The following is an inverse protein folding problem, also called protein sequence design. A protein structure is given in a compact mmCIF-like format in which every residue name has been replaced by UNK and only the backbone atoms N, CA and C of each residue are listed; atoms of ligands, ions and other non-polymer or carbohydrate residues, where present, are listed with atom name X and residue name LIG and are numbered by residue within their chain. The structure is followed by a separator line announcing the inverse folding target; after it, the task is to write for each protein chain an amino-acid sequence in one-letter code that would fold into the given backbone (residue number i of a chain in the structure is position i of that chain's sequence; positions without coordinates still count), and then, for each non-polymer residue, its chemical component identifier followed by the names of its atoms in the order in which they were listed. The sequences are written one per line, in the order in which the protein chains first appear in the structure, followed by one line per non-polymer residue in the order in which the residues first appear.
data_IF_561361202938
#
_entry.id   IF_561361202938
#
_cell.length_a   1.000
_cell.length_b   1.000
_cell.length_c   1.000
_cell.angle_alpha   90.00
_cell.angle_beta   90.00
_cell.angle_gamma   90.00
#
_symmetry.space_group_name_H-M   'P 1'
#
loop_
_entity.id
_entity.type
_entity.pdbx_description
1 polymer ?
#
# COMPACT_ATOMS: atom_id res chain seq x y z
N UNK A 1 -2.60 -3.08 -18.03
CA UNK A 1 -3.17 -4.36 -18.23
C UNK A 1 -3.98 -4.72 -17.40
N UNK A 2 -5.33 -5.02 -18.16
CA UNK A 2 -6.16 -5.48 -17.36
C UNK A 2 -6.84 -6.72 -18.06
N UNK A 3 -6.77 -7.93 -16.99
CA UNK A 3 -7.44 -9.14 -16.98
C UNK A 3 -8.77 -9.39 -16.28
N UNK A 4 -9.65 -9.66 -16.91
CA UNK A 4 -10.73 -9.84 -16.47
C UNK A 4 -11.38 -11.39 -17.00
N UNK A 5 -12.20 -12.01 -15.91
CA UNK A 5 -12.72 -13.19 -16.45
C UNK A 5 -11.90 -14.40 -16.89
N UNK A 6 -10.84 -13.98 -17.20
CA UNK A 6 -9.48 -15.03 -17.62
C UNK A 6 -8.93 -16.20 -16.65
N UNK A 7 -8.96 -17.60 -17.31
CA UNK A 7 -8.30 -18.48 -16.74
C UNK A 7 -7.26 -18.75 -17.43
N UNK A 8 -6.31 -19.71 -17.27
CA UNK A 8 -4.88 -20.32 -17.24
C UNK A 8 -4.50 -18.81 -18.30
N UNK A 9 -4.02 -18.22 -18.05
CA UNK A 9 -3.07 -17.35 -18.73
C UNK A 9 -1.71 -17.20 -18.14
N UNK A 10 -0.81 -16.43 -19.15
CA UNK A 10 0.40 -16.08 -18.53
C UNK A 10 0.88 -15.03 -19.16
N UNK A 11 1.52 -14.22 -18.75
CA UNK A 11 1.84 -13.10 -19.23
C UNK A 11 3.33 -13.17 -18.76
N UNK A 12 4.55 -13.19 -20.05
CA UNK A 12 5.65 -13.78 -20.43
C UNK A 12 6.32 -12.06 -20.64
N UNK A 13 7.15 -12.01 -19.89
CA UNK A 13 7.70 -10.21 -20.31
C UNK A 13 8.91 -10.37 -20.72
N UNK A 14 9.71 -11.96 -21.08
CA UNK A 14 11.16 -12.37 -21.48
C UNK A 14 12.19 -10.92 -21.07
N UNK A 15 11.93 -10.34 -19.91
CA UNK A 15 13.13 -9.70 -19.44
C UNK A 15 12.46 -8.41 -19.67
N UNK A 16 11.43 -7.65 -20.24
CA UNK A 16 11.38 -6.56 -20.84
C UNK A 16 10.77 -5.79 -19.62
N UNK A 17 11.08 -4.34 -19.74
CA UNK A 17 10.84 -3.46 -19.04
C UNK A 17 9.59 -2.55 -19.76
N UNK A 18 8.62 -2.13 -18.86
CA UNK A 18 7.35 -1.65 -18.87
C UNK A 18 7.22 -0.39 -18.13
N UNK A 19 7.49 0.93 -19.38
CA UNK A 19 7.34 2.05 -18.51
C UNK A 19 6.23 2.75 -18.59
N UNK A 20 5.29 3.14 -17.32
CA UNK A 20 4.21 3.76 -17.44
C UNK A 20 4.34 5.47 -17.53
N UNK A 21 3.30 5.72 -18.13
CA UNK A 21 3.24 7.43 -18.11
C UNK A 21 2.00 8.24 -17.74
N UNK A 22 1.92 8.99 -16.27
CA UNK A 22 1.21 9.17 -15.41
C UNK A 22 1.08 8.71 -14.44
N UNK A 23 -0.33 8.68 -14.02
CA UNK A 23 -0.32 7.96 -12.77
C UNK A 23 -1.20 6.76 -13.26
N UNK A 24 -0.85 5.54 -13.37
CA UNK A 24 -1.67 4.29 -13.41
C UNK A 24 -1.51 3.08 -12.78
N UNK A 25 -2.59 1.89 -13.10
CA UNK A 25 -2.47 0.64 -12.58
C UNK A 25 -1.88 -0.05 -13.54
N UNK A 26 -0.80 -0.85 -12.95
CA UNK A 26 0.48 -1.59 -13.87
C UNK A 26 -0.94 -2.68 -14.69
N UNK A 27 -1.06 -3.68 -13.30
CA UNK A 27 -1.67 -4.79 -14.15
C UNK A 27 -3.27 -4.61 -12.66
N UNK A 28 -4.03 -4.87 -13.42
CA UNK A 28 -5.37 -5.09 -12.89
C UNK A 28 -5.54 -6.80 -12.83
N UNK A 29 -5.91 -7.62 -12.05
CA UNK A 29 -6.27 -9.19 -12.32
C UNK A 29 -8.13 -9.44 -11.51
N UNK A 30 -8.73 -9.17 -12.20
CA UNK A 30 -10.05 -9.39 -11.84
C UNK A 30 -10.83 -10.52 -11.86
N UNK A 31 -11.55 -11.36 -11.07
CA UNK A 31 -12.69 -12.75 -11.24
C UNK A 31 -11.86 -13.60 -12.43
N UNK A 32 -10.30 -13.75 -11.90
CA UNK A 32 -9.68 -14.86 -12.76
C UNK A 32 -9.38 -15.65 -12.01
N UNK A 33 -8.72 -16.99 -12.79
CA UNK A 33 -8.21 -18.67 -12.18
C UNK A 33 -7.05 -18.69 -13.03
N UNK A 34 -5.74 -19.01 -12.06
CA UNK A 34 -4.74 -19.35 -12.60
C UNK A 34 -3.93 -18.35 -13.78
N UNK A 35 -3.45 -17.13 -13.46
CA UNK A 35 -2.96 -16.39 -13.63
C UNK A 35 -1.16 -15.73 -13.28
N UNK A 36 -0.48 -16.56 -14.33
CA UNK A 36 0.88 -16.43 -14.01
C UNK A 36 1.40 -14.61 -14.90
N UNK A 37 1.90 -13.96 -14.06
CA UNK A 37 3.08 -12.94 -14.61
C UNK A 37 4.33 -13.17 -14.56
N UNK A 38 5.19 -12.69 -15.06
CA UNK A 38 6.85 -13.29 -14.84
C UNK A 38 7.84 -12.67 -15.69
N UNK A 39 8.80 -12.57 -15.45
CA UNK A 39 10.22 -12.47 -15.91
C UNK A 39 9.72 -10.79 -16.86
N UNK A 40 9.75 -9.66 -16.19
CA UNK A 40 9.39 -8.31 -16.28
C UNK A 40 9.53 -7.14 -15.42
N UNK A 41 9.86 -5.98 -15.83
CA UNK A 41 9.81 -5.33 -14.86
C UNK A 41 9.13 -4.25 -15.19
N UNK A 42 8.65 -2.89 -14.44
CA UNK A 42 7.88 -2.19 -14.53
C UNK A 42 8.77 -0.67 -13.35
N UNK A 43 8.68 0.12 -14.19
CA UNK A 43 8.90 1.50 -13.89
C UNK A 43 8.22 2.91 -14.32
N UNK A 44 8.18 3.95 -14.30
CA UNK A 44 8.04 5.08 -14.55
C UNK A 44 8.78 6.15 -15.33
N UNK A 45 8.20 6.89 -16.34
CA UNK A 45 8.87 8.36 -16.96
C UNK A 45 9.21 8.95 -15.73
N UNK A 46 8.16 9.29 -14.92
CA UNK A 46 8.15 9.69 -13.65
C UNK A 46 7.43 9.56 -13.01
N UNK A 47 8.08 8.99 -11.39
CA UNK A 47 7.36 7.65 -10.35
C UNK A 47 6.45 9.09 -10.01
N UNK A 48 5.48 8.73 -8.66
CA UNK A 48 4.89 9.52 -8.15
C UNK A 48 5.05 9.96 -7.11
N UNK A 49 6.79 10.29 -6.79
CA UNK A 49 7.18 10.33 -5.67
C UNK A 49 8.55 11.26 -6.09
N UNK A 50 9.04 12.39 -5.47
CA UNK A 50 10.12 13.41 -5.67
C UNK A 50 11.13 13.25 -4.52
N UNK A 51 12.38 13.08 -4.87
CA UNK A 51 13.41 13.37 -3.96
C UNK A 51 14.38 13.94 -4.39
N UNK A 52 15.02 14.92 -3.19
CA UNK A 52 15.82 15.94 -3.46
C UNK A 52 16.91 16.04 -2.31
N UNK A 53 18.18 15.57 -2.76
CA UNK A 53 19.73 16.05 -1.69
C UNK A 53 19.98 17.05 -1.12
N UNK A 54 19.53 17.39 0.39
CA UNK A 54 20.35 17.88 1.10
C UNK A 54 22.07 18.77 0.76
N UNK A 55 22.25 19.90 0.21
CA UNK A 55 23.53 20.25 -0.30
C UNK A 55 24.01 20.85 1.14
N UNK A 56 23.04 22.15 1.35
CA UNK A 56 23.56 22.62 2.62
C UNK A 56 22.08 22.79 3.67
N UNK A 57 22.84 23.24 4.78
CA UNK A 57 21.77 23.49 5.85
C UNK A 57 22.22 24.33 6.67
N UNK A 58 21.42 25.44 6.86
CA UNK A 58 21.87 26.80 7.77
C UNK A 58 20.34 26.87 8.10
N UNK A 59 19.88 27.49 9.60
CA UNK A 59 19.14 27.85 10.73
C UNK A 59 18.11 29.10 9.36
N UNK A 60 19.09 29.42 8.52
CA UNK A 60 17.78 30.15 7.86
C UNK A 60 17.79 30.05 6.02
N UNK A 61 18.39 28.68 5.77
CA UNK A 61 18.19 28.51 4.26
C UNK A 61 18.17 26.83 4.33
N UNK A 62 18.11 26.34 3.21
CA UNK A 62 18.62 25.55 2.44
C UNK A 62 18.79 25.27 1.27
N UNK A 63 19.56 24.30 0.89
CA UNK A 63 19.90 24.40 -0.59
C UNK A 63 19.68 23.13 -0.87
N UNK A 64 18.88 22.73 -1.84
CA UNK A 64 18.36 21.24 -2.08
C UNK A 64 18.85 21.03 -3.76
N UNK A 65 19.24 19.72 -4.42
CA UNK A 65 19.22 19.17 -5.29
C UNK A 65 18.24 17.95 -5.97
N UNK A 66 17.82 18.53 -6.82
CA UNK A 66 16.35 17.57 -6.81
C UNK A 66 16.99 16.49 -8.02
N UNK A 67 16.28 15.12 -7.30
CA UNK A 67 16.71 14.18 -8.22
C UNK A 67 16.06 14.05 -10.06
N UNK A 68 17.49 13.69 -10.72
CA UNK A 68 16.97 13.87 -12.03
C UNK A 68 15.39 13.26 -12.91
N UNK A 69 15.08 12.32 -12.13
CA UNK A 69 13.34 11.70 -12.56
C UNK A 69 12.61 12.97 -12.14
N UNK A 70 12.76 13.85 -11.20
CA UNK A 70 11.64 14.95 -10.72
C UNK A 70 11.50 15.59 -11.40
N UNK A 71 10.18 16.10 -11.64
CA UNK A 71 10.03 17.51 -12.62
C UNK A 71 9.42 18.31 -12.09
N UNK A 72 9.58 19.47 -11.13
CA UNK A 72 9.13 20.51 -10.78
C UNK A 72 9.32 22.40 -11.32
N UNK A 73 8.60 22.99 -10.67
CA UNK A 73 8.46 24.40 -10.80
C UNK A 73 8.36 25.29 -9.51
N UNK A 74 9.05 26.61 -10.18
CA UNK A 74 8.67 27.62 -8.60
C UNK A 74 7.65 28.93 -9.43
N UNK A 75 6.52 28.27 -8.66
CA UNK A 75 5.50 29.60 -8.85
C UNK A 75 5.05 30.12 -7.86
N UNK A 76 5.29 31.39 -8.02
CA UNK A 76 4.54 32.47 -6.42
C UNK A 76 5.70 31.81 -4.59
N UNK A 77 7.23 31.87 -5.77
CA UNK A 77 8.26 31.66 -4.67
C UNK A 77 8.44 30.44 -4.14
N UNK A 78 7.28 29.25 -4.44
CA UNK A 78 6.83 27.85 -4.08
C UNK A 78 7.38 26.58 -5.12
N UNK A 79 7.83 26.01 -4.46
CA UNK A 79 8.45 24.52 -5.28
C UNK A 79 6.96 23.95 -5.44
N UNK A 80 6.49 23.18 -6.75
CA UNK A 80 5.56 23.00 -7.53
C UNK A 80 6.11 21.38 -7.87
N UNK A 81 5.85 19.99 -7.59
CA UNK A 81 6.44 19.23 -8.03
C UNK A 81 5.11 18.61 -8.71
N UNK A 82 5.94 18.02 -10.11
CA UNK A 82 4.69 17.58 -10.99
C UNK A 82 5.11 16.43 -11.84
N UNK A 83 3.92 16.06 -12.67
CA UNK A 83 4.66 14.67 -13.43
C UNK A 83 3.39 15.03 -14.48
N UNK A 84 3.03 14.05 -15.69
CA UNK A 84 2.04 13.90 -16.37
C UNK A 84 0.65 13.82 -15.91
N UNK A 85 -0.16 15.08 -15.68
CA UNK A 85 -1.73 14.89 -15.64
C UNK A 85 -1.87 15.01 -13.95
N UNK A 86 -0.54 15.33 -13.69
CA UNK A 86 -0.68 15.41 -11.79
C UNK A 86 0.43 16.78 -11.45
N UNK A 87 -0.32 17.23 -10.28
CA UNK A 87 0.79 17.58 -9.21
C UNK A 87 0.58 17.49 -7.89
N UNK A 88 2.04 17.30 -6.88
CA UNK A 88 1.51 17.50 -5.31
C UNK A 88 0.69 17.91 -5.01
N UNK A 89 -0.18 18.02 -3.96
CA UNK A 89 -1.17 18.94 -3.63
C UNK A 89 -0.58 18.63 -2.01
N UNK A 90 -1.12 17.30 -1.71
CA UNK A 90 -0.98 17.12 0.17
C UNK A 90 0.29 16.57 0.22
N UNK A 91 1.21 17.03 0.51
CA UNK A 91 2.37 16.86 1.16
C UNK A 91 2.48 15.87 2.34
N UNK A 92 3.70 14.70 2.29
CA UNK A 92 4.08 13.66 2.41
C UNK A 92 5.56 13.67 2.77
N UNK A 93 6.59 14.07 3.60
CA UNK A 93 8.12 13.42 3.93
C UNK A 93 8.62 12.71 4.75
N UNK A 94 9.58 12.01 3.85
CA UNK A 94 10.72 11.10 4.66
C UNK A 94 11.52 11.90 4.75
N UNK A 95 12.39 12.04 5.59
CA UNK A 95 14.14 12.13 5.48
C UNK A 95 14.64 10.49 5.45
N UNK A 96 15.28 10.54 4.29
CA UNK A 96 16.25 8.90 4.42
C UNK A 96 17.89 9.79 4.79
N UNK A 97 18.16 8.89 5.64
CA UNK A 97 20.44 9.01 5.77
C UNK A 97 21.01 7.83 5.40
N UNK A 98 21.19 8.63 3.91
CA UNK A 98 21.69 7.15 3.60
C UNK A 98 23.46 6.59 3.83
N UNK A 99 23.76 7.30 4.94
CA UNK A 99 24.94 7.26 5.18
C UNK A 99 25.03 6.03 6.29
N UNK A 100 23.83 6.10 7.04
CA UNK A 100 23.55 4.97 8.34
C UNK A 100 22.19 4.51 8.14
N UNK A 101 21.79 4.12 6.93
CA UNK A 101 20.56 3.40 6.27
C UNK A 101 19.65 3.70 6.67
N UNK A 102 18.94 5.06 7.36
CA UNK A 102 17.98 5.27 8.18
C UNK A 102 17.05 5.78 7.25
N UNK A 103 15.81 5.70 7.64
CA UNK A 103 14.78 6.46 7.40
C UNK A 103 13.92 7.02 8.51
N UNK A 104 13.72 8.26 8.37
CA UNK A 104 13.34 9.34 9.67
C UNK A 104 11.87 9.62 9.44
N UNK A 105 10.85 10.00 10.29
CA UNK A 105 9.87 10.58 9.80
C UNK A 105 9.73 12.45 10.02
N UNK A 106 9.68 12.98 8.56
CA UNK A 106 9.64 14.07 8.41
C UNK A 106 8.02 14.92 7.92
N UNK A 107 8.17 16.35 7.95
CA UNK A 107 7.47 16.68 6.99
C UNK A 107 7.87 18.13 6.16
N UNK A 108 6.50 18.68 4.94
CA UNK A 108 7.39 19.49 4.41
C UNK A 108 7.03 20.83 4.68
N UNK A 109 6.70 20.81 6.19
CA UNK A 109 6.04 22.39 6.56
C UNK A 109 7.46 23.61 6.40
N UNK A 110 8.92 23.27 6.92
CA UNK A 110 9.76 24.07 6.47
C UNK A 110 10.33 24.76 5.03
N UNK A 111 10.02 23.93 4.19
CA UNK A 111 9.80 23.86 2.72
C UNK A 111 8.45 24.74 2.26
N UNK A 112 7.41 24.55 2.79
CA UNK A 112 6.11 25.08 2.61
C UNK A 112 6.07 26.40 2.95
N UNK A 113 6.71 26.69 4.34
CA UNK A 113 6.59 27.88 5.34
C UNK A 113 7.70 28.73 4.17
N UNK A 114 8.79 28.53 3.08
CA UNK A 114 10.28 28.83 2.86
C UNK A 114 9.91 29.68 1.38
N UNK A 115 10.64 30.34 1.32
CA UNK A 115 10.44 30.97 -0.02
C UNK A 115 11.44 30.47 -1.05
N UNK A 116 10.87 29.68 -2.12
CA UNK A 116 11.81 28.77 -2.87
C UNK A 116 12.42 29.52 -4.18
N UNK A 117 13.82 29.39 -4.43
CA UNK A 117 14.34 30.37 -5.89
C UNK A 117 15.22 28.88 -6.52
N UNK A 118 15.15 29.03 -7.80
CA UNK A 118 15.90 27.81 -8.62
C UNK A 118 17.36 29.05 -8.73
N UNK A 119 18.33 28.30 -8.36
CA UNK A 119 19.77 28.73 -8.25
C UNK A 119 20.39 28.34 -9.52
N UNK A 120 20.27 26.91 -9.75
CA UNK A 120 20.85 26.20 -10.78
C UNK A 120 19.82 25.76 -11.47
N UNK A 121 19.93 24.55 -12.67
CA UNK A 121 19.46 23.31 -12.90
C UNK A 121 19.60 22.07 -11.89
N UNK A 122 18.55 21.61 -12.17
CA UNK A 122 17.75 20.79 -10.28
C UNK A 122 18.71 21.24 -8.82
N UNK A 123 19.35 22.89 -8.57
CA UNK A 123 19.11 23.35 -7.35
C UNK A 123 18.07 24.27 -7.07
N UNK A 124 18.13 24.54 -6.10
CA UNK A 124 16.84 25.24 -5.49
C UNK A 124 17.23 25.74 -3.95
N UNK A 125 17.14 26.64 -3.87
CA UNK A 125 17.49 27.94 -2.45
C UNK A 125 16.24 27.83 -2.20
N UNK A 126 16.07 27.40 -0.67
CA UNK A 126 14.37 27.84 0.41
C UNK A 126 14.91 28.64 1.03
N UNK A 127 14.66 29.74 1.83
CA UNK A 127 14.90 30.68 2.60
C UNK A 127 13.43 30.79 3.27
N UNK A 128 14.24 30.52 4.79
CA UNK A 128 12.93 30.23 5.56
C UNK A 128 13.60 30.07 7.31
N UNK A 129 13.12 29.79 8.06
CA UNK A 129 13.10 29.26 9.60
C UNK A 129 13.48 27.69 9.31
N UNK A 130 14.81 27.03 9.25
CA UNK A 130 15.03 25.66 9.29
C UNK A 130 15.72 25.48 10.34
N UNK A 131 15.32 26.86 11.79
CA UNK A 131 16.56 26.36 13.58
C UNK A 131 16.20 25.14 13.74
N UNK A 132 14.78 24.79 13.32
CA UNK A 132 14.36 23.13 13.72
C UNK A 132 14.21 22.10 13.24
N UNK A 133 15.05 22.16 11.89
CA UNK A 133 15.06 21.32 10.71
C UNK A 133 16.25 20.24 10.64
N UNK A 134 15.93 19.31 11.81
CA UNK A 134 16.85 18.20 12.07
C UNK A 134 17.35 17.65 10.76
N UNK A 135 18.35 17.72 10.14
CA UNK A 135 18.55 16.71 8.67
C UNK A 135 20.45 17.48 8.94
N UNK A 136 20.78 16.72 7.72
CA UNK A 136 22.22 16.60 7.96
C UNK A 136 23.17 16.65 6.14
N UNK A 137 23.80 17.65 5.72
CA UNK A 137 24.25 17.22 4.61
C UNK A 137 23.81 16.06 3.95
N UNK A 138 24.05 15.80 2.78
CA UNK A 138 23.74 14.57 1.87
C UNK A 138 22.39 13.49 2.65
N UNK A 139 21.88 14.17 3.47
CA UNK A 139 20.48 13.58 3.68
C UNK A 139 19.30 14.26 2.36
N UNK A 140 18.24 13.05 1.91
CA UNK A 140 17.92 12.60 0.93
C UNK A 140 16.36 13.31 1.64
N UNK A 141 15.73 13.85 0.98
CA UNK A 141 14.21 14.32 1.55
C UNK A 141 13.38 13.51 0.10
N UNK A 142 12.51 12.80 0.33
CA UNK A 142 11.81 12.22 0.00
C UNK A 142 10.17 12.88 -0.15
N UNK A 143 9.22 13.08 -1.17
CA UNK A 143 8.26 13.50 -0.35
C UNK A 143 7.12 12.83 -1.97
N UNK A 144 5.75 12.92 -1.11
CA UNK A 144 4.47 11.83 -2.08
C UNK A 144 4.10 12.78 -1.94
N UNK A 145 2.30 13.00 -2.53
CA UNK A 145 1.57 13.18 -2.31
C UNK A 145 0.25 12.34 -1.15
N UNK A 146 -0.03 12.87 -0.36
CA UNK A 146 -0.44 11.50 0.94
C UNK A 146 -2.05 10.78 0.11
N UNK A 147 -2.31 11.48 -0.46
CA UNK A 147 -3.63 11.03 -1.59
C UNK A 147 -3.71 10.07 -2.09
N UNK A 148 -4.18 8.62 -1.92
CA UNK A 148 -3.82 7.17 -2.43
C UNK A 148 -5.22 6.98 -3.48
N UNK A 149 -5.12 7.54 -4.94
CA UNK A 149 -5.55 7.91 -5.81
C UNK A 149 -5.14 6.64 -6.91
N UNK A 150 -4.16 5.34 -6.65
CA UNK A 150 -3.71 4.28 -7.28
C UNK A 150 -3.34 3.32 -6.49
N UNK A 151 -3.29 2.48 -7.44
CA UNK A 151 -2.29 1.28 -6.74
C UNK A 151 -1.13 0.71 -7.62
N UNK A 152 -0.19 0.46 -7.17
CA UNK A 152 0.89 -0.39 -8.48
C UNK A 152 -0.18 -1.32 -9.28
N UNK A 153 -0.18 -2.62 -8.57
CA UNK A 153 -0.76 -3.58 -9.07
C UNK A 153 -2.33 -3.99 -8.01
N UNK A 154 -3.24 -4.16 -8.65
CA UNK A 154 -4.45 -5.19 -8.14
C UNK A 154 -4.77 -6.00 -8.71
N UNK A 155 -5.04 -6.95 -7.55
CA UNK A 155 -5.96 -8.12 -7.84
C UNK A 155 -6.94 -8.61 -6.86
N UNK A 156 -8.64 -8.99 -7.79
CA UNK A 156 -9.32 -8.96 -7.18
C UNK A 156 -10.58 -10.26 -7.23
N UNK A 157 -10.66 -10.70 -6.13
CA UNK A 157 -11.87 -11.45 -6.17
C UNK A 157 -11.29 -12.83 -7.34
N UNK A 158 -9.91 -13.10 -7.32
CA UNK A 158 -9.33 -13.87 -8.28
C UNK A 158 -8.45 -14.96 -7.46
N UNK A 159 -8.02 -16.21 -8.15
CA UNK A 159 -7.76 -17.01 -7.72
C UNK A 159 -6.33 -18.10 -8.09
N UNK A 160 -5.14 -18.20 -7.45
CA UNK A 160 -4.48 -19.50 -7.82
C UNK A 160 -3.36 -18.40 -8.88
N UNK A 161 -3.18 -16.94 -8.48
CA UNK A 161 -2.10 -15.58 -9.00
C UNK A 161 -0.69 -16.47 -8.52
N UNK A 162 0.35 -15.83 -9.81
CA UNK A 162 2.00 -16.50 -9.36
C UNK A 162 2.43 -14.94 -9.92
N UNK A 163 3.08 -14.78 -9.72
CA UNK A 163 4.66 -13.80 -9.80
C UNK A 163 5.43 -14.21 -10.23
N UNK A 164 6.52 -14.03 -10.59
CA UNK A 164 7.60 -14.90 -10.67
C UNK A 164 8.89 -13.96 -11.45
N UNK A 165 9.66 -13.43 -10.71
CA UNK A 165 10.73 -12.20 -11.63
C UNK A 165 10.33 -11.53 -11.96
N UNK A 166 9.55 -10.59 -10.72
CA UNK A 166 8.96 -9.31 -11.38
C UNK A 166 9.39 -8.12 -10.68
N UNK A 167 10.33 -7.11 -11.41
CA UNK A 167 10.36 -6.06 -10.71
C UNK A 167 9.31 -4.76 -10.87
N UNK A 168 9.30 -4.34 -9.71
CA UNK A 168 8.73 -3.40 -9.15
C UNK A 168 9.49 -2.17 -8.68
N UNK A 169 9.87 -1.46 -9.82
CA UNK A 169 11.13 -0.17 -10.05
C UNK A 169 10.09 1.12 -8.96
N UNK A 170 8.84 1.62 -9.41
CA UNK A 170 8.50 1.97 -9.04
C UNK A 170 6.40 2.10 -8.58
N UNK A 171 6.31 2.40 -7.53
CA UNK A 171 4.59 2.45 -7.92
C UNK A 171 4.25 3.71 -6.78
N UNK A 172 3.08 3.81 -7.46
CA UNK A 172 1.88 4.69 -7.10
C UNK A 172 1.10 4.42 -6.30
N UNK A 173 0.46 4.98 -5.04
CA UNK A 173 -0.11 4.73 -3.86
C UNK A 173 0.20 3.60 -2.97
N UNK A 174 -0.74 2.47 -2.96
CA UNK A 174 -0.12 1.81 -2.21
C UNK A 174 0.50 0.68 -3.55
N UNK A 175 1.26 -0.40 -3.38
CA UNK A 175 1.58 -1.70 -4.32
C UNK A 175 0.95 -2.66 -4.48
N UNK A 176 1.48 -3.94 -4.24
CA UNK A 176 0.69 -4.52 -4.90
C UNK A 176 -0.25 -5.27 -3.92
N UNK A 177 -1.79 -4.68 -4.38
CA UNK A 177 -2.86 -5.19 -3.33
C UNK A 177 -3.67 -6.24 -4.21
N UNK A 178 -4.10 -7.02 -3.03
CA UNK A 178 -4.61 -8.08 -3.22
C UNK A 178 -6.46 -8.26 -2.38
N UNK A 179 -7.25 -8.30 -3.26
CA UNK A 179 -8.49 -8.31 -2.07
C UNK A 179 -9.19 -9.25 -2.35
N UNK A 180 -9.87 -9.91 -1.86
CA UNK A 180 -10.44 -11.21 -1.65
C UNK A 180 -10.09 -12.14 -2.85
N UNK A 181 -8.70 -12.26 -3.04
CA UNK A 181 -8.05 -13.44 -3.88
C UNK A 181 -7.89 -14.64 -2.84
N UNK A 182 -7.71 -15.98 -3.44
CA UNK A 182 -7.67 -17.14 -2.92
C UNK A 182 -6.20 -17.49 -3.78
N UNK A 183 -5.25 -17.60 -2.74
CA UNK A 183 -3.59 -18.68 -3.01
C UNK A 183 -3.08 -17.67 -3.82
N UNK A 184 -2.04 -17.16 -3.43
CA UNK A 184 -1.40 -16.13 -3.68
C UNK A 184 0.55 -16.54 -3.74
N UNK A 185 1.17 -16.77 -4.68
CA UNK A 185 2.18 -17.39 -4.51
C UNK A 185 3.18 -16.00 -5.49
N UNK A 186 3.99 -15.38 -5.05
CA UNK A 186 4.87 -14.29 -5.19
C UNK A 186 6.10 -14.61 -4.99
N UNK A 187 7.17 -15.23 -5.87
CA UNK A 187 8.24 -16.01 -5.98
C UNK A 187 9.35 -14.64 -6.29
N UNK A 188 10.60 -14.27 -5.72
CA UNK A 188 11.06 -13.75 -6.54
C UNK A 188 11.13 -12.09 -7.34
N UNK A 189 9.63 -11.85 -5.99
CA UNK A 189 9.25 -10.03 -6.17
C UNK A 189 9.83 -9.18 -5.69
N UNK A 190 10.71 -8.08 -6.26
CA UNK A 190 11.59 -7.07 -6.21
C UNK A 190 10.47 -5.62 -6.40
N UNK A 191 10.19 -5.55 -4.66
CA UNK A 191 9.91 -3.95 -4.83
C UNK A 191 10.95 -3.18 -4.39
N UNK A 192 11.45 -2.63 -4.64
CA UNK A 192 13.15 -1.69 -5.32
C UNK A 192 13.52 -0.82 -6.39
N UNK A 193 14.24 0.40 -5.44
CA UNK A 193 14.39 1.06 -7.07
C UNK A 193 15.30 0.39 -8.16
N UNK A 194 15.02 1.06 -9.38
CA UNK A 194 16.31 0.43 -10.60
C UNK A 194 17.58 0.84 -10.16
N UNK A 195 18.09 -0.54 -9.99
CA UNK A 195 19.90 -0.05 -9.81
C UNK A 195 20.13 0.52 -10.79
N UNK A 196 20.95 1.66 -10.40
CA UNK A 196 21.76 2.56 -11.19
C UNK A 196 21.13 3.60 -11.20
N UNK A 197 19.74 4.21 -10.80
CA UNK A 197 19.12 5.05 -11.01
C UNK A 197 19.16 6.09 -9.80
N UNK A 198 19.64 6.12 -8.81
CA UNK A 198 20.04 6.98 -8.01
C UNK A 198 18.76 7.10 -6.77
N UNK A 199 17.80 6.92 -7.19
CA UNK A 199 16.28 6.51 -6.57
C UNK A 199 16.89 6.00 -5.08
N UNK A 200 15.68 6.33 -4.17
CA UNK A 200 15.69 5.55 -3.17
C UNK A 200 14.89 4.61 -2.77
N UNK A 201 13.43 5.51 -2.99
CA UNK A 201 11.80 4.77 -2.93
C UNK A 201 11.33 4.55 -4.06
N UNK A 202 10.92 3.32 -3.64
CA UNK A 202 10.33 2.50 -4.94
C UNK A 202 8.38 2.88 -4.73
N UNK A 203 8.17 2.47 -3.46
CA UNK A 203 6.82 2.53 -3.23
C UNK A 203 6.23 3.65 -2.22
N UNK A 204 4.88 4.38 -2.75
CA UNK A 204 4.95 5.55 -1.91
C UNK A 204 4.20 4.98 -0.19
N UNK A 205 3.45 3.74 -0.40
CA UNK A 205 3.05 2.94 0.54
C UNK A 205 3.21 1.84 0.69
N UNK A 206 2.45 1.02 1.42
CA UNK A 206 2.76 -1.03 1.57
C UNK A 206 3.73 -1.19 0.12
N UNK A 207 4.26 -2.50 0.02
CA UNK A 207 4.99 -3.18 -0.94
C UNK A 207 4.20 -4.11 -1.41
N UNK A 208 3.19 -4.83 -0.31
CA UNK A 208 2.18 -6.06 -1.26
C UNK A 208 1.11 -5.50 0.00
N UNK A 209 0.08 -5.84 -0.38
CA UNK A 209 -1.39 -5.43 0.50
C UNK A 209 -2.13 -6.63 0.29
N UNK A 210 -2.66 -7.43 1.47
CA UNK A 210 -3.48 -8.60 1.26
C UNK A 210 -4.94 -8.05 2.06
N UNK A 211 -5.50 -8.00 1.51
CA UNK A 211 -6.44 -7.72 2.97
C UNK A 211 -8.08 -8.64 2.12
N UNK A 212 -8.43 -9.01 2.76
CA UNK A 212 -9.57 -10.28 3.07
C UNK A 212 -9.25 -11.45 1.90
N UNK A 213 -8.00 -11.60 1.88
CA UNK A 213 -7.14 -12.77 1.15
C UNK A 213 -7.85 -14.31 2.16
N UNK A 214 -7.80 -15.64 0.87
CA UNK A 214 -7.81 -16.48 1.34
C UNK A 214 -7.39 -17.61 1.39
N UNK A 215 -6.85 -19.18 1.41
CA UNK A 215 -6.21 -20.06 0.96
C UNK A 215 -4.54 -19.78 1.51
N UNK A 216 -3.47 -20.20 1.07
CA UNK A 216 -2.17 -19.51 1.26
C UNK A 216 -1.82 -18.84 0.34
N UNK A 217 -0.73 -17.56 1.48
CA UNK A 217 -0.06 -16.36 0.81
C UNK A 217 1.67 -17.03 0.65
N UNK A 218 2.39 -17.08 -0.37
CA UNK A 218 3.53 -17.26 -0.14
C UNK A 218 4.20 -15.88 -0.96
N UNK A 219 5.25 -15.40 0.05
CA UNK A 219 6.07 -14.50 -0.35
C UNK A 219 7.42 -15.45 -0.11
N UNK A 220 8.20 -15.48 -1.26
CA UNK A 220 9.37 -16.46 -1.12
C UNK A 220 10.89 -15.54 -1.92
N UNK A 221 12.02 -15.08 -1.59
CA UNK A 221 12.49 -14.94 -2.38
C UNK A 221 12.65 -13.25 -2.82
N UNK A 222 11.74 -12.82 -1.91
CA UNK A 222 11.52 -11.39 -2.62
C UNK A 222 12.30 -10.18 -1.66
N UNK A 223 12.22 -9.30 -2.49
CA UNK A 223 12.87 -7.80 -1.95
C UNK A 223 11.74 -6.61 -1.74
N UNK A 224 12.37 -6.07 -0.72
CA UNK A 224 11.96 -4.81 -0.28
C UNK A 224 12.69 -3.66 0.12
N UNK A 225 12.65 -2.86 -0.49
CA UNK A 225 13.53 -1.41 -0.78
C UNK A 225 12.98 -0.14 -0.80
N UNK A 226 12.82 0.84 0.12
CA UNK A 226 12.68 2.32 0.06
C UNK A 226 10.75 2.22 -0.13
N UNK A 227 10.44 2.06 0.83
CA UNK A 227 8.93 2.18 0.65
C UNK A 227 8.84 3.41 2.26
N UNK A 228 7.33 3.38 1.94
CA UNK A 228 6.78 5.12 3.12
C UNK A 228 6.08 4.08 3.96
N UNK A 229 5.51 3.09 3.78
CA UNK A 229 5.03 1.97 4.57
C UNK A 229 5.81 0.66 5.08
N UNK A 230 4.67 -0.18 5.38
CA UNK A 230 4.95 -1.29 5.65
C UNK A 230 5.46 -2.50 4.41
N UNK A 231 6.48 -3.03 4.29
CA UNK A 231 7.03 -4.21 3.24
C UNK A 231 5.62 -5.07 2.33
N UNK A 232 5.10 -5.32 4.02
CA UNK A 232 3.98 -6.89 3.62
C UNK A 232 3.12 -6.38 4.45
N UNK A 233 1.50 -6.52 4.04
CA UNK A 233 0.54 -6.45 5.42
C UNK A 233 -0.51 -7.18 5.00
N UNK A 234 -1.01 -8.12 5.78
CA UNK A 234 -1.93 -9.12 5.28
C UNK A 234 -2.92 -8.71 6.88
N UNK A 235 -4.21 -8.76 6.12
CA UNK A 235 -5.50 -8.56 7.06
C UNK A 235 -6.40 -8.42 6.97
N UNK A 236 -7.81 -8.89 7.52
CA UNK A 236 -8.82 -9.04 7.40
C UNK A 236 -9.64 -7.57 7.52
N UNK A 237 -11.13 -7.45 7.40
CA UNK A 237 -11.63 -5.72 7.34
C UNK A 237 -12.86 -6.41 8.46
N UNK A 238 -12.94 -5.16 9.69
CA UNK A 238 -13.70 -5.07 10.46
C UNK A 238 -14.88 -4.18 10.04
N UNK A 239 -16.25 -4.90 10.06
CA UNK A 239 -17.05 -4.12 10.16
C UNK A 239 -17.50 -4.12 11.49
N UNK A 240 -18.32 -2.61 11.93
CA UNK A 240 -18.89 -2.47 12.86
C UNK A 240 -20.68 -2.45 12.68
N UNK A 241 -21.00 -3.20 13.76
CA UNK A 241 -22.42 -3.65 13.44
C UNK A 241 -23.23 -2.33 14.24
N UNK A 242 -24.03 -1.79 13.33
CA UNK A 242 -24.89 -0.34 13.13
C UNK A 242 -26.26 -0.34 13.42
N UNK A 243 -26.96 -1.42 13.52
CA UNK A 243 -27.98 -2.23 13.93
C UNK A 243 -28.56 -3.30 14.03
N UNK A 244 -29.40 -3.72 15.12
CA UNK A 244 -29.79 -5.59 14.79
C UNK A 244 -30.82 -5.30 14.56
N UNK A 245 -31.40 -5.36 13.08
CA UNK A 245 -32.57 -5.43 12.67
C UNK A 245 -33.66 -6.90 13.07
N UNK A 246 -33.30 -8.06 13.20
CA UNK A 246 -34.11 -8.98 13.99
C UNK A 246 -33.07 -10.00 14.36
N UNK A 247 -33.38 -10.92 14.98
CA UNK A 247 -32.81 -12.01 16.08
C UNK A 247 -31.67 -12.96 14.93
N UNK A 248 -31.53 -12.28 13.46
CA UNK A 248 -30.89 -13.18 12.74
C UNK A 248 -30.31 -12.24 11.47
N UNK A 249 -30.54 -10.53 11.94
CA UNK A 249 -30.00 -9.98 11.06
C UNK A 249 -29.79 -8.61 11.48
N UNK A 250 -28.50 -8.25 10.81
CA UNK A 250 -27.90 -6.92 11.15
C UNK A 250 -27.46 -6.06 10.13
N UNK A 251 -26.92 -4.88 10.44
CA UNK A 251 -26.49 -3.81 9.64
C UNK A 251 -25.24 -3.32 10.02
N UNK A 252 -24.59 -3.24 9.07
CA UNK A 252 -22.76 -3.41 9.24
C UNK A 252 -22.36 -2.47 8.18
N UNK A 253 -21.29 -1.89 8.90
CA UNK A 253 -20.70 -0.49 8.77
C UNK A 253 -19.15 -0.29 8.30
N UNK A 254 -18.55 0.32 7.13
CA UNK A 254 -17.22 0.03 6.90
C UNK A 254 -17.31 1.57 8.01
N UNK A 255 -16.08 1.59 8.35
CA UNK A 255 -15.38 2.54 9.68
C UNK A 255 -14.54 3.73 8.76
N UNK A 256 -13.43 2.81 8.15
CA UNK A 256 -12.24 3.76 8.00
C UNK A 256 -12.84 3.97 6.59
N UNK A 257 -12.31 5.71 6.34
CA UNK A 257 -12.90 6.28 5.24
C UNK A 257 -12.24 5.78 3.69
N UNK A 258 -11.12 5.22 3.64
CA UNK A 258 -10.33 4.66 3.00
C UNK A 258 -10.43 3.03 2.34
N UNK A 259 -11.71 2.67 2.96
CA UNK A 259 -11.97 0.98 3.19
C UNK A 259 -13.53 0.81 3.02
N UNK A 260 -14.01 0.81 1.55
CA UNK A 260 -15.53 0.85 1.47
C UNK A 260 -15.90 0.47 -0.05
N UNK A 261 -17.10 0.43 0.22
CA UNK A 261 -17.09 0.03 -1.85
C UNK A 261 -17.26 -1.19 -2.24
N UNK A 262 -17.14 -2.24 -1.95
CA UNK A 262 -16.93 -3.66 -1.82
C UNK A 262 -17.85 -4.77 -0.92
N UNK A 263 -18.50 -5.81 -1.52
CA UNK A 263 -19.09 -7.02 -0.91
C UNK A 263 -17.71 -7.57 0.45
N UNK A 264 -18.06 -7.08 1.24
CA UNK A 264 -17.20 -7.78 2.11
C UNK A 264 -17.50 -9.04 2.81
N UNK A 265 -19.01 -9.14 2.71
CA UNK A 265 -19.28 -11.09 3.04
C UNK A 265 -20.08 -11.21 1.80
N UNK A 266 -20.35 -12.67 1.95
CA UNK A 266 -21.02 -13.41 0.71
C UNK A 266 -21.99 -14.62 1.70
N UNK A 267 -23.15 -15.03 1.17
CA UNK A 267 -23.63 -15.97 1.48
C UNK A 267 -22.22 -17.04 1.61
N UNK A 268 -22.51 -17.85 3.00
CA UNK A 268 -21.84 -19.46 3.01
C UNK A 268 -20.51 -18.63 4.38
N UNK A 269 -20.11 -17.06 3.78
CA UNK A 269 -19.07 -17.15 5.17
C UNK A 269 -19.48 -17.20 5.90
N UNK A 270 -18.15 -17.77 7.44
CA UNK A 270 -18.20 -17.88 8.46
C UNK A 270 -18.12 -16.28 8.82
N UNK A 271 -18.12 -15.95 10.20
CA UNK A 271 -18.03 -15.02 10.89
C UNK A 271 -17.20 -15.54 12.65
N UNK A 272 -16.96 -13.81 12.65
CA UNK A 272 -16.33 -14.22 14.52
C UNK A 272 -17.28 -13.09 14.81
N UNK A 273 -17.99 -12.59 15.71
CA UNK A 273 -18.43 -11.60 16.84
C UNK A 273 -17.53 -10.93 17.30
N UNK A 274 -16.88 -10.16 17.38
CA UNK A 274 -15.93 -9.15 18.37
C UNK A 274 -16.85 -7.90 19.21
N UNK A 275 -16.09 -7.86 20.03
CA UNK A 275 -16.19 -6.10 21.09
C UNK A 275 -15.47 -5.43 20.77
N UNK A 276 -15.74 -4.69 20.06
CA UNK A 276 -14.93 -3.15 19.45
C UNK A 276 -13.65 -2.73 20.37
N UNK A 277 -14.10 -2.71 21.82
CA UNK A 277 -12.80 -2.00 23.13
C UNK A 277 -11.71 -3.07 23.28
N UNK A 278 -12.21 -4.76 22.99
CA UNK A 278 -11.20 -5.55 23.60
C UNK A 278 -10.54 -6.09 22.34
N UNK A 279 -11.24 -6.50 21.34
CA UNK A 279 -11.21 -7.48 20.33
C UNK A 279 -11.51 -8.83 20.73
N UNK A 280 -12.08 -9.42 21.96
CA UNK A 280 -12.30 -10.17 22.38
C UNK A 280 -13.70 -10.76 21.86
N UNK A 281 -13.14 -12.21 21.23
CA UNK A 281 -14.60 -13.33 20.10
C UNK A 281 -15.52 -13.35 21.35
N UNK A 282 -16.87 -12.57 21.12
CA UNK A 282 -18.14 -13.05 21.49
C UNK A 282 -19.02 -13.87 20.80
N UNK A 283 -18.90 -14.89 19.73
CA UNK A 283 -19.60 -15.46 19.27
C UNK A 283 -18.98 -15.49 17.92
N UNK A 284 -19.71 -17.17 16.88
CA UNK A 284 -19.29 -17.35 15.69
C UNK A 284 -20.38 -17.28 15.20
N UNK A 285 -20.54 -17.45 13.77
CA UNK A 285 -22.13 -17.34 12.70
C UNK A 285 -21.41 -17.52 11.22
N UNK A 286 -22.57 -18.25 10.72
CA UNK A 286 -22.60 -18.45 9.36
C UNK A 286 -23.63 -17.49 8.46
N UNK A 287 -23.19 -16.66 7.47
CA UNK A 287 -24.38 -15.51 6.62
C UNK A 287 -24.97 -16.70 5.76
N UNK A 288 -26.01 -16.63 6.12
CA UNK A 288 -27.13 -16.44 4.94
C UNK A 288 -26.78 -16.21 3.70
N UNK A 289 -27.41 -14.54 3.66
CA UNK A 289 -27.65 -13.56 2.90
C UNK A 289 -26.43 -12.70 3.25
N UNK A 290 -25.79 -11.82 2.38
CA UNK A 290 -25.15 -10.70 2.54
C UNK A 290 -25.36 -9.50 1.50
N UNK A 291 -25.47 -8.12 1.54
CA UNK A 291 -26.44 -6.98 0.90
C UNK A 291 -25.34 -5.65 1.07
N UNK A 292 -24.78 -5.34 0.08
CA UNK A 292 -24.52 -4.15 -0.12
C UNK A 292 -25.65 -3.19 -0.27
N UNK A 293 -25.93 -2.21 1.04
CA UNK A 293 -26.93 -1.18 0.58
C UNK A 293 -26.74 0.33 0.72
N UNK A 294 -25.41 0.15 0.45
CA UNK A 294 -24.68 1.68 0.27
C UNK A 294 -23.21 1.10 -0.01
N UNK A 295 -22.45 2.50 -0.11
CA UNK A 295 -20.85 2.15 -0.47
C UNK A 295 -20.88 1.93 0.91
N UNK A 296 -21.14 1.92 1.78
CA UNK A 296 -20.49 1.68 3.50
C UNK A 296 -21.20 1.00 4.31
N UNK A 297 -22.66 0.64 3.63
CA UNK A 297 -22.99 -0.42 4.42
C UNK A 297 -23.98 -1.14 4.28
N UNK A 298 -23.38 -2.45 4.57
CA UNK A 298 -23.93 -3.98 4.54
C UNK A 298 -25.13 -4.40 5.20
N UNK A 299 -26.60 -5.27 4.98
CA UNK A 299 -27.37 -5.88 5.91
C UNK A 299 -26.57 -7.26 5.25
N UNK A 300 -26.75 -8.05 6.62
CA UNK A 300 -25.98 -9.30 7.00
C UNK A 300 -27.29 -10.24 7.58
N UNK A 301 -27.83 -11.59 7.11
CA UNK A 301 -28.89 -12.43 7.51
C UNK A 301 -27.77 -13.59 7.87
N UNK A 302 -27.85 -13.73 8.93
CA UNK A 302 -27.30 -15.13 9.71
C UNK A 302 -28.22 -16.80 9.21
N UNK A 303 -27.44 -17.74 9.23
CA UNK A 303 -28.09 -18.99 9.09
C UNK A 303 -28.90 -19.24 10.78
N UNK A 304 -28.60 -18.67 11.45
CA UNK A 304 -28.71 -19.01 13.15
C UNK A 304 -29.10 -17.77 13.88
N UNK A 305 -29.46 -17.88 14.92
CA UNK A 305 -29.85 -16.61 15.80
C UNK A 305 -28.55 -16.33 16.33
N UNK A 306 -28.60 -14.52 16.22
CA UNK A 306 -27.44 -13.70 16.75
C UNK A 306 -26.76 -14.07 18.59
N UNK A 307 -25.74 -14.18 18.84
CA UNK A 307 -25.40 -14.19 20.25
C UNK A 307 -26.47 -13.50 21.18
N UNK A 308 -26.68 -13.61 21.82
CA UNK A 308 -27.78 -13.07 23.30
C UNK A 308 -27.15 -12.23 23.87
N UNK A 309 -26.13 -11.62 23.69
CA UNK A 309 -24.93 -10.33 24.65
C UNK A 309 -24.70 -9.82 23.29
N UNK A 310 -24.96 -9.68 21.65
CA UNK A 310 -24.13 -8.98 20.73
C UNK A 310 -25.10 -7.59 20.79
N UNK A 311 -24.42 -6.67 20.42
CA UNK A 311 -24.90 -5.50 20.59
C UNK A 311 -24.66 -4.62 19.66
N UNK A 312 -25.10 -3.18 19.34
CA UNK A 312 -24.81 -2.39 18.17
C UNK A 312 -23.41 -1.87 19.20
N UNK A 313 -22.64 -1.24 18.14
CA UNK A 313 -21.68 -1.57 18.19
C UNK A 313 -20.52 -1.96 18.57
N UNK A 314 -20.41 -3.31 18.16
CA UNK A 314 -19.30 -4.40 18.27
C UNK A 314 -19.56 -4.44 17.07
N UNK A 315 -18.40 -5.12 16.45
CA UNK A 315 -18.04 -5.52 15.44
C UNK A 315 -17.83 -7.05 15.21
N UNK A 316 -17.90 -7.16 13.51
CA UNK A 316 -17.67 -8.52 13.03
C UNK A 316 -16.58 -8.65 11.54
N UNK A 317 -15.82 -9.97 11.88
CA UNK A 317 -14.97 -10.05 10.42
C UNK A 317 -15.36 -11.25 9.99
N UNK A 318 -14.96 -11.59 9.04
CA UNK A 318 -14.89 -12.54 7.85
C UNK A 318 -14.16 -13.63 8.12
N UNK A 319 -13.92 -14.96 8.43
CA UNK A 319 -13.04 -15.64 9.03
C UNK A 319 -12.69 -16.98 8.42
N UNK A 320 -13.89 -16.74 7.04
CA UNK A 320 -13.46 -17.14 5.87
C UNK A 320 -12.57 -16.56 4.82
N UNK A 321 -12.66 -15.60 4.96
CA UNK A 321 -11.64 -14.49 4.26
C UNK A 321 -10.25 -13.95 5.14
N UNK A 322 -9.42 -15.16 5.88
CA UNK A 322 -8.25 -15.35 6.38
C UNK A 322 -7.70 -16.81 5.87
N UNK A 323 -5.97 -16.11 5.05
CA UNK A 323 -4.75 -17.24 4.75
C UNK A 323 -3.99 -17.61 5.57
N UNK A 324 -3.83 -18.76 5.39
CA UNK A 324 -2.12 -19.17 6.34
C UNK A 324 -1.31 -18.53 5.34
N UNK A 325 0.22 -18.01 6.10
CA UNK A 325 0.63 -17.06 5.33
C UNK A 325 2.38 -17.75 5.51
N UNK A 326 3.23 -17.64 4.28
CA UNK A 326 4.73 -18.22 4.37
C UNK A 326 5.59 -16.90 4.03
N UNK A 327 6.06 -16.48 4.39
CA UNK A 327 7.13 -15.13 4.47
C UNK A 327 8.74 -15.92 4.46
N UNK A 328 9.56 -16.12 3.55
CA UNK A 328 10.59 -16.73 3.59
C UNK A 328 12.04 -16.01 2.74
N UNK A 329 12.95 -16.10 2.77
CA UNK A 329 14.35 -16.16 2.34
C UNK A 329 13.95 -14.64 1.56
N UNK A 330 13.48 -13.33 1.45
CA UNK A 330 12.88 -12.48 1.86
C UNK A 330 14.06 -11.33 2.25
N UNK A 331 14.35 -10.55 1.71
CA UNK A 331 15.18 -9.00 2.31
C UNK A 331 14.02 -7.53 2.53
N UNK A 332 14.32 -7.15 3.69
CA UNK A 332 13.44 -6.38 4.23
C UNK A 332 13.96 -4.74 4.56
N UNK A 333 14.45 -4.23 3.71
CA UNK A 333 15.22 -3.11 4.06
C UNK A 333 14.50 -1.18 3.66
N UNK A 334 15.19 -0.08 4.38
CA UNK A 334 14.44 0.94 3.93
C UNK A 334 13.08 1.23 3.92
N UNK A 335 12.59 1.51 5.04
CA UNK A 335 11.20 1.16 5.62
C UNK A 335 11.24 2.30 6.76
N UNK A 336 10.17 3.22 7.02
CA UNK A 336 10.09 4.06 7.96
C UNK A 336 9.35 3.74 9.02
N UNK A 337 8.59 2.54 8.59
CA UNK A 337 7.35 1.97 9.07
C UNK A 337 7.47 0.75 10.27
N UNK A 338 6.79 -0.27 9.97
CA UNK A 338 7.34 -1.81 9.77
C UNK A 338 7.51 -2.36 9.20
N UNK A 339 8.33 -3.99 9.79
CA UNK A 339 8.76 -4.66 8.23
C UNK A 339 7.02 -5.49 8.04
N UNK A 340 6.61 -6.31 8.98
CA UNK A 340 5.71 -6.94 8.49
C UNK A 340 4.47 -7.06 8.98
N UNK A 341 3.27 -6.90 8.83
CA UNK A 341 2.02 -6.64 9.80
C UNK A 341 1.17 -7.38 9.47
N UNK A 342 1.17 -8.67 10.08
CA UNK A 342 0.57 -10.22 9.66
C UNK A 342 -0.29 -10.21 10.65
N UNK A 343 -2.03 -10.29 10.50
CA UNK A 343 -2.94 -10.31 11.14
C UNK A 343 -4.01 -11.50 11.31
N UNK A 344 -3.22 -12.24 10.70
CA UNK A 344 -4.20 -13.45 10.13
C UNK A 344 -4.47 -14.33 11.63
N UNK A 345 -5.67 -15.21 11.69
CA UNK A 345 -5.84 -15.93 12.27
C UNK A 345 -5.31 -17.49 12.02
N UNK A 346 -4.80 -17.53 11.05
CA UNK A 346 -4.53 -19.02 10.67
C UNK A 346 -2.38 -19.20 10.61
N UNK A 347 -2.40 -20.56 10.59
CA UNK A 347 -0.93 -20.62 10.72
C UNK A 347 -0.27 -19.38 9.47
N UNK A 348 0.90 -18.87 10.72
CA UNK A 348 2.12 -18.09 9.88
C UNK A 348 3.41 -18.78 10.18
N UNK A 349 4.04 -18.78 9.17
CA UNK A 349 5.81 -19.02 8.71
C UNK A 349 6.43 -17.70 8.55
N UNK A 350 7.66 -17.46 9.05
CA UNK A 350 8.61 -16.40 8.80
C UNK A 350 9.96 -17.09 9.33
N UNK A 351 10.64 -17.38 8.04
CA UNK A 351 11.85 -17.90 8.28
C UNK A 351 12.62 -17.26 7.51
N UNK A 352 14.21 -17.55 7.56
CA UNK A 352 15.21 -17.34 6.85
C UNK A 352 15.15 -15.87 6.04
N UNK A 353 14.39 -14.84 6.77
CA UNK A 353 14.36 -13.03 6.26
C UNK A 353 15.37 -12.43 7.00
N UNK A 354 15.89 -11.63 6.11
CA UNK A 354 16.70 -10.40 6.84
C UNK A 354 15.69 -8.44 6.99
#
# INVERSE_FOLDING_TARGET
LFFKNLKNITLEGNNSTFVFHGKMITWVIDSSENVRIQNLSVDYERPGMSEMTLKEITPQYVIAEAHPDSKFAIIDNKLIWYGEQWMTQNFHAILVRPSEGIMLYSNWNFFENSRAEKIAPLIVKFSGDFSKFNAQKDDVLTIRDRYRDYVGAFHNRSKNIQLHNVHMNSMHGLGIVSQFCENLTYDSVFVEPAAGSGRIISSSADGMHFSGCKGRITIDHCRFRGMHDDPVNVHGTHLKITEIISPQKLKVRFMHHQTYGFPAFSGDDSVAFLRSASLKICGTGRVKTAQLISEREMILEMDKLLPNKLKEGDALENITWTPSVTIRNSRFEGTNTRGTLVTTRRKVLIENNV
#
